data_IF_865779109836
#
_entry.id   IF_865779109836
#
_cell.length_a   1.000
_cell.length_b   1.000
_cell.length_c   1.000
_cell.angle_alpha   90.00
_cell.angle_beta   90.00
_cell.angle_gamma   90.00
#
_symmetry.space_group_name_H-M   'P 1'
#
loop_
_entity.id
_entity.type
_entity.pdbx_description
1 polymer ?
#
# COMPACT_ATOMS: atom_id res chain seq x y z
N UNK A 1 -11.31 -16.56 -6.54
CA UNK A 1 -10.27 -15.44 -6.78
C UNK A 1 -10.04 -14.59 -5.63
N UNK A 2 -9.00 -14.90 -4.95
CA UNK A 2 -8.15 -14.09 -3.62
C UNK A 2 -8.47 -12.56 -4.34
N UNK A 3 -9.13 -11.73 -3.62
CA UNK A 3 -9.17 -10.58 -4.12
C UNK A 3 -7.99 -8.94 -3.06
N UNK A 4 -6.63 -9.96 -3.22
CA UNK A 4 -5.52 -9.55 -2.73
C UNK A 4 -5.66 -7.85 -2.87
N UNK A 5 -5.61 -7.18 -1.50
CA UNK A 5 -5.63 -5.93 -1.33
C UNK A 5 -6.85 -4.89 -1.77
N UNK A 6 -8.26 -5.76 -1.59
CA UNK A 6 -9.82 -5.14 -1.62
C UNK A 6 -10.23 -4.89 -0.38
N UNK A 7 -11.16 -3.69 0.01
CA UNK A 7 -11.44 -3.43 1.55
C UNK A 7 -13.09 -2.49 0.87
N UNK A 8 -13.99 -3.32 1.72
CA UNK A 8 -15.16 -2.28 1.65
C UNK A 8 -15.02 -1.12 2.83
N UNK A 9 -15.78 -0.24 2.55
CA UNK A 9 -15.58 0.53 3.61
C UNK A 9 -16.91 1.45 3.35
N UNK A 10 -17.59 1.95 4.02
CA UNK A 10 -18.54 3.19 3.98
C UNK A 10 -18.18 4.14 3.61
N UNK A 11 -18.46 4.93 2.66
CA UNK A 11 -18.15 6.01 2.34
C UNK A 11 -19.41 7.01 1.23
N UNK A 12 -19.60 7.90 1.45
CA UNK A 12 -20.07 8.89 0.98
C UNK A 12 -21.56 8.47 0.81
N UNK A 13 -22.28 7.48 0.07
CA UNK A 13 -23.56 7.35 -0.29
C UNK A 13 -23.94 5.82 0.20
N UNK A 14 -22.83 5.01 0.15
CA UNK A 14 -23.27 3.45 0.42
C UNK A 14 -21.86 2.86 0.52
N UNK A 15 -21.90 1.61 0.96
CA UNK A 15 -20.60 0.42 0.81
C UNK A 15 -19.80 0.60 -0.49
N UNK A 16 -18.88 0.91 -0.42
CA UNK A 16 -17.94 0.57 -1.75
C UNK A 16 -16.70 -0.69 -2.09
N UNK A 17 -16.19 -1.27 -2.65
CA UNK A 17 -15.19 -1.88 -2.50
C UNK A 17 -14.22 -1.23 -3.01
N UNK A 18 -13.19 -0.83 -2.40
CA UNK A 18 -12.08 -0.05 -2.59
C UNK A 18 -10.87 -1.35 -3.19
N UNK A 19 -10.24 -1.38 -4.18
CA UNK A 19 -8.67 -1.97 -4.20
C UNK A 19 -7.85 -1.20 -5.44
N UNK A 20 -6.45 -0.91 -4.51
CA UNK A 20 -5.77 -0.83 -5.79
C UNK A 20 -4.71 -1.88 -6.09
N UNK A 21 -4.78 -2.27 -7.30
CA UNK A 21 -4.08 -3.45 -7.98
C UNK A 21 -2.65 -2.71 -8.21
N UNK A 22 -1.80 -3.53 -9.13
CA UNK A 22 -0.51 -3.13 -9.60
C UNK A 22 -0.57 -2.15 -10.74
N UNK A 23 -1.57 -2.33 -11.57
CA UNK A 23 -2.21 -1.17 -12.43
C UNK A 23 -2.25 0.20 -11.98
N UNK A 24 -2.86 0.38 -11.13
CA UNK A 24 -3.68 1.22 -10.35
C UNK A 24 -2.59 1.91 -9.29
N UNK A 25 -1.74 1.10 -8.77
CA UNK A 25 -0.26 1.60 -7.71
C UNK A 25 0.18 2.33 -9.13
N UNK A 26 0.86 1.65 -10.40
CA UNK A 26 1.43 2.48 -11.36
C UNK A 26 1.43 3.50 -11.77
N UNK A 27 -0.09 3.65 -12.05
CA UNK A 27 -1.23 5.09 -12.69
C UNK A 27 -0.89 5.85 -11.29
N UNK A 28 -1.07 5.64 -10.27
CA UNK A 28 -1.09 6.53 -9.39
C UNK A 28 -0.06 7.32 -9.09
N UNK A 29 1.12 6.06 -8.71
CA UNK A 29 3.20 6.66 -9.00
C UNK A 29 2.80 7.73 -9.70
N UNK A 30 2.38 7.46 -11.08
CA UNK A 30 2.99 7.92 -12.56
C UNK A 30 2.38 9.65 -12.75
N UNK A 31 0.94 10.04 -12.06
CA UNK A 31 0.05 10.85 -11.69
C UNK A 31 0.54 11.44 -10.91
N UNK A 32 0.80 11.16 -9.49
CA UNK A 32 1.08 11.66 -8.48
C UNK A 32 3.27 12.13 -8.05
N UNK A 33 3.13 11.75 -9.49
CA UNK A 33 5.25 11.82 -9.63
C UNK A 33 6.05 11.29 -7.84
N UNK A 34 4.97 10.15 -7.61
CA UNK A 34 5.33 9.80 -6.11
C UNK A 34 5.11 8.82 -5.96
N UNK A 35 6.54 7.69 -5.11
CA UNK A 35 6.17 6.41 -4.64
C UNK A 35 4.88 6.33 -4.00
N UNK A 36 4.44 4.76 -3.89
CA UNK A 36 3.29 4.43 -2.91
C UNK A 36 3.89 4.58 -1.34
N UNK A 37 4.58 4.37 -1.17
CA UNK A 37 5.09 3.93 0.27
C UNK A 37 5.43 5.77 0.73
N UNK A 38 5.42 6.69 0.25
CA UNK A 38 5.78 7.85 -0.04
C UNK A 38 4.34 8.87 0.24
N UNK A 39 3.80 8.30 -0.89
CA UNK A 39 2.10 8.21 -0.62
C UNK A 39 1.60 8.26 1.07
N UNK A 40 2.01 6.64 1.07
CA UNK A 40 1.65 6.45 2.25
C UNK A 40 1.57 7.04 3.73
N UNK A 41 3.16 7.77 3.40
CA UNK A 41 3.91 8.38 4.56
C UNK A 41 3.10 9.76 4.67
N UNK A 42 2.94 10.53 3.60
CA UNK A 42 1.86 11.47 3.45
C UNK A 42 0.68 11.83 3.94
N UNK A 43 -0.35 10.62 3.88
CA UNK A 43 -1.77 10.59 4.03
C UNK A 43 -1.78 10.13 5.71
N UNK A 44 -0.81 9.67 5.96
CA UNK A 44 -1.02 9.48 7.70
C UNK A 44 -1.57 10.52 8.61
N UNK A 45 -2.21 10.40 9.27
CA UNK A 45 -3.17 11.05 10.40
C UNK A 45 -2.40 11.83 10.72
N UNK A 46 -1.35 11.80 11.56
CA UNK A 46 0.05 12.33 12.24
C UNK A 46 0.48 13.39 11.45
N UNK A 47 0.39 13.14 10.11
CA UNK A 47 1.16 13.93 9.29
C UNK A 47 0.40 15.02 8.13
N UNK A 48 0.76 15.89 8.39
CA UNK A 48 0.04 17.56 7.41
C UNK A 48 0.62 17.72 6.11
N UNK A 49 0.95 16.91 5.40
CA UNK A 49 1.49 16.70 4.02
C UNK A 49 0.49 15.77 3.02
N UNK A 50 -0.44 15.85 3.31
CA UNK A 50 -1.45 15.23 1.75
C UNK A 50 -1.64 16.47 0.88
N UNK A 51 -2.01 16.27 -0.50
CA UNK A 51 -2.45 17.02 -1.08
C UNK A 51 -3.40 16.85 -1.07
N UNK A 52 -4.80 17.82 -1.76
CA UNK A 52 -5.53 17.10 -2.15
C UNK A 52 -6.00 16.10 -3.08
N UNK A 53 -5.05 16.46 -4.23
CA UNK A 53 -4.94 15.17 -5.59
C UNK A 53 -4.32 14.17 -4.83
N UNK A 54 -3.04 13.87 -3.41
CA UNK A 54 -3.11 12.42 -3.20
C UNK A 54 -4.78 11.79 -2.92
N UNK A 55 -5.83 12.38 -2.54
CA UNK A 55 -7.06 11.85 -1.76
C UNK A 55 -7.80 11.52 -2.99
N UNK A 56 -7.77 12.76 -3.68
CA UNK A 56 -8.41 12.01 -5.10
C UNK A 56 -8.33 10.98 -5.94
N UNK A 57 -7.19 11.36 -6.40
CA UNK A 57 -6.84 9.91 -7.23
C UNK A 57 -6.37 8.97 -6.53
N UNK A 58 -6.18 8.67 -5.50
CA UNK A 58 -6.16 7.40 -4.24
C UNK A 58 -7.36 6.92 -4.15
N UNK A 59 -8.14 7.60 -3.89
CA UNK A 59 -9.62 7.24 -3.97
C UNK A 59 -10.45 6.66 -5.70
N UNK A 60 -9.99 7.42 -6.06
CA UNK A 60 -10.62 7.25 -7.67
C UNK A 60 -10.06 6.19 -8.51
N UNK A 61 -8.59 6.13 -8.34
CA UNK A 61 -8.12 4.26 -8.49
C UNK A 61 -8.29 3.05 -7.78
N UNK A 62 -8.31 3.62 -6.48
CA UNK A 62 -9.16 2.40 -5.69
C UNK A 62 -10.52 1.85 -5.77
N UNK A 63 -11.58 3.25 -6.26
CA UNK A 63 -12.74 2.51 -7.03
C UNK A 63 -13.18 1.71 -7.93
N UNK A 64 -12.00 1.80 -9.13
CA UNK A 64 -11.98 1.78 -10.28
C UNK A 64 -11.05 0.43 -10.57
N UNK A 65 -10.35 0.05 -9.13
CA UNK A 65 -9.43 -1.22 -9.03
C UNK A 65 -10.41 -2.44 -8.29
N UNK A 66 -11.78 -1.69 -7.30
CA UNK A 66 -12.83 -2.73 -6.96
C UNK A 66 -13.86 -2.85 -7.96
N UNK A 67 -13.83 -2.01 -9.10
CA UNK A 67 -14.47 -2.80 -10.31
C UNK A 67 -15.64 -1.76 -11.05
N UNK A 68 -15.34 -0.40 -9.77
CA UNK A 68 -16.35 0.73 -10.67
C UNK A 68 -15.61 1.08 -12.16
N UNK A 69 -16.78 1.64 -13.01
CA UNK A 69 -16.43 2.13 -13.97
C UNK A 69 -15.72 3.76 -13.88
N UNK A 70 -14.72 4.47 -14.67
CA UNK A 70 -13.62 5.25 -14.53
C UNK A 70 -14.94 6.62 -14.30
N UNK A 71 -15.57 6.63 -15.34
CA UNK A 71 -16.83 7.73 -14.86
C UNK A 71 -17.31 7.80 -14.16
N UNK A 72 -17.89 6.76 -13.19
CA UNK A 72 -18.52 6.56 -11.90
C UNK A 72 -17.82 7.03 -11.14
N UNK A 73 -16.96 6.17 -11.15
CA UNK A 73 -15.19 6.47 -9.76
C UNK A 73 -15.46 8.27 -9.89
N UNK A 74 -15.07 8.97 -11.36
CA UNK A 74 -14.79 10.23 -11.32
C UNK A 74 -15.86 11.27 -11.03
N UNK A 75 -17.36 11.16 -11.16
CA UNK A 75 -18.55 11.58 -10.40
C UNK A 75 -18.45 11.23 -9.27
N UNK A 76 -18.42 9.86 -8.55
CA UNK A 76 -18.32 9.76 -7.38
C UNK A 76 -17.13 11.28 -6.34
N UNK A 77 -16.11 10.78 -6.89
CA UNK A 77 -14.98 11.61 -5.96
C UNK A 77 -14.89 13.36 -6.55
N UNK A 78 -15.78 13.93 -7.26
CA UNK A 78 -15.97 15.16 -7.44
C UNK A 78 -17.19 15.26 -6.63
N UNK A 79 -18.14 14.54 -5.91
CA UNK A 79 -19.04 14.76 -5.05
C UNK A 79 -18.65 14.44 -3.95
N UNK A 80 -18.60 13.95 -3.79
CA UNK A 80 -17.63 13.03 -2.45
C UNK A 80 -16.51 13.54 -1.91
N UNK A 81 -15.48 14.37 -3.06
CA UNK A 81 -14.08 14.76 -2.35
C UNK A 81 -14.00 16.45 -2.62
N UNK A 82 -13.99 16.36 -4.06
CA UNK A 82 -13.61 18.00 -4.43
C UNK A 82 -14.96 18.93 -3.83
N UNK A 83 -16.07 18.83 -3.81
CA UNK A 83 -17.15 19.36 -3.17
C UNK A 83 -17.03 19.25 -1.38
N UNK A 84 -16.15 18.67 -1.29
CA UNK A 84 -16.34 18.45 0.45
C UNK A 84 -14.77 18.96 0.97
N UNK A 85 -15.08 19.20 2.67
CA UNK A 85 -13.62 19.74 3.30
C UNK A 85 -12.23 19.16 2.50
N UNK A 86 -10.86 19.49 2.89
CA UNK A 86 -10.21 18.86 2.61
C UNK A 86 -9.76 17.70 3.25
N UNK A 87 -10.01 17.29 4.33
CA UNK A 87 -9.20 16.62 5.54
C UNK A 87 -10.24 15.36 5.15
N UNK A 88 -11.51 15.26 5.16
CA UNK A 88 -12.77 14.67 5.52
C UNK A 88 -11.97 13.55 5.01
N UNK A 89 -11.22 12.98 3.98
CA UNK A 89 -11.45 11.60 2.86
C UNK A 89 -10.25 11.76 3.09
N UNK A 90 -9.37 12.40 3.63
CA UNK A 90 -7.33 11.75 3.72
C UNK A 90 -7.98 9.87 4.70
N UNK A 91 -8.88 9.80 5.21
CA UNK A 91 -8.63 8.65 6.70
C UNK A 91 -8.74 7.65 5.57
N UNK A 92 -9.81 7.26 4.30
CA UNK A 92 -10.25 6.73 3.54
C UNK A 92 -9.45 6.45 2.30
N UNK A 93 -8.72 7.42 2.09
CA UNK A 93 -7.51 7.45 0.87
C UNK A 93 -6.30 6.15 1.82
N UNK A 94 -5.94 7.02 3.35
CA UNK A 94 -5.24 6.05 3.76
C UNK A 94 -5.18 4.79 3.82
N UNK A 95 -6.42 4.40 4.09
CA UNK A 95 -6.92 3.15 4.59
C UNK A 95 -6.73 2.31 3.07
N UNK A 96 -6.94 2.50 1.99
CA UNK A 96 -6.97 2.30 0.41
C UNK A 96 -5.41 1.95 0.22
N UNK A 97 -4.67 3.19 0.51
CA UNK A 97 -3.10 2.87 0.16
C UNK A 97 -2.69 1.97 1.27
N UNK A 98 -3.02 1.65 2.39
CA UNK A 98 -2.64 0.46 3.27
C UNK A 98 -2.99 -0.88 2.60
N UNK A 99 -4.05 -0.65 2.53
CA UNK A 99 -4.74 -2.16 1.96
C UNK A 99 -3.90 -2.49 0.50
N UNK A 100 -3.66 -2.02 -0.34
CA UNK A 100 -2.80 -1.91 -1.48
C UNK A 100 -1.18 -2.51 -1.19
N UNK A 101 -0.71 -1.87 -0.02
CA UNK A 101 1.00 -2.06 0.10
C UNK A 101 0.54 -3.58 1.54
N UNK A 102 -0.48 -3.85 2.20
CA UNK A 102 -0.81 -4.86 2.56
C UNK A 102 -0.87 -6.25 2.08
N UNK A 103 -0.11 -6.37 0.98
CA UNK A 103 -0.30 -7.85 -0.43
C UNK A 103 0.55 -8.75 0.57
N UNK A 104 -0.27 -9.21 2.12
CA UNK A 104 0.71 -10.37 2.60
C UNK A 104 -1.06 -11.52 2.25
N UNK A 105 -0.50 -12.46 1.31
CA UNK A 105 -1.00 -13.56 1.68
C UNK A 105 -0.83 -14.36 2.99
N UNK A 106 -2.16 -14.27 3.49
CA UNK A 106 -2.43 -14.77 5.03
C UNK A 106 -2.42 -16.14 4.59
N UNK A 107 -1.32 -16.99 4.31
CA UNK A 107 -1.27 -18.07 4.45
C UNK A 107 0.40 -19.15 4.76
N UNK A 108 1.13 -18.19 4.24
CA UNK A 108 2.51 -17.90 4.55
C UNK A 108 3.36 -17.55 5.70
N UNK A 109 2.57 -16.91 6.99
CA UNK A 109 2.78 -16.58 7.91
C UNK A 109 2.15 -17.48 8.94
N UNK A 110 1.84 -18.57 8.90
CA UNK A 110 1.12 -19.95 9.50
C UNK A 110 1.89 -20.73 9.77
N UNK A 111 3.27 -20.47 9.44
CA UNK A 111 4.40 -21.31 10.21
C UNK A 111 4.09 -21.67 11.84
N UNK A 112 4.29 -22.35 12.36
CA UNK A 112 4.53 -23.03 13.67
C UNK A 112 6.10 -22.57 13.95
N UNK A 113 6.81 -22.09 14.22
CA UNK A 113 7.71 -21.73 14.63
C UNK A 113 8.50 -23.29 15.53
N UNK A 114 8.42 -23.71 15.03
CA UNK A 114 8.71 -25.13 15.69
C UNK A 114 10.24 -25.26 15.32
N UNK A 115 11.00 -25.04 16.50
CA UNK A 115 12.13 -25.58 16.83
C UNK A 115 12.64 -26.99 16.86
N UNK A 116 13.55 -27.02 16.50
CA UNK A 116 14.69 -28.54 16.31
C UNK A 116 15.53 -28.23 16.01
N UNK A 117 16.75 -29.19 16.26
CA UNK A 117 17.67 -29.11 17.44
C UNK A 117 19.20 -29.27 16.36
N UNK A 118 19.94 -28.19 17.05
CA UNK A 118 21.75 -28.19 16.71
C UNK A 118 22.66 -28.71 16.71
N UNK A 119 23.38 -28.59 15.49
CA UNK A 119 24.89 -29.37 15.12
C UNK A 119 25.70 -28.73 15.40
N UNK A 120 26.37 -28.76 16.06
CA UNK A 120 27.99 -28.38 16.60
C UNK A 120 28.73 -28.73 15.49
N UNK A 121 29.13 -27.55 14.65
CA UNK A 121 30.28 -28.34 14.18
C UNK A 121 31.62 -26.76 14.38
N UNK A 122 32.43 -27.03 14.95
CA UNK A 122 33.65 -26.51 15.03
C UNK A 122 34.37 -27.18 14.35
N UNK A 123 34.66 -26.07 12.95
CA UNK A 123 35.39 -25.79 11.85
C UNK A 123 36.73 -25.05 11.94
N UNK A 124 37.88 -24.63 12.22
CA UNK A 124 38.33 -23.92 12.20
C UNK A 124 39.27 -24.20 10.95
N UNK A 125 39.35 -23.42 9.83
CA UNK A 125 40.78 -23.33 8.89
C UNK A 125 40.47 -21.63 8.13
N UNK A 126 41.51 -20.62 9.02
CA UNK A 126 41.86 -19.34 8.02
C UNK A 126 43.40 -19.82 7.85
N UNK A 127 44.13 -19.73 7.10
CA UNK A 127 45.54 -19.77 6.35
C UNK A 127 46.37 -17.85 6.81
N UNK A 128 46.23 -17.80 7.38
CA UNK A 128 47.61 -16.82 7.65
C UNK A 128 48.29 -16.04 6.06
N UNK A 129 47.63 -15.23 5.19
CA UNK A 129 48.45 -14.30 4.33
C UNK A 129 49.35 -12.98 5.02
N UNK A 130 50.42 -13.91 5.15
CA UNK A 130 50.91 -12.58 5.68
C UNK A 130 52.12 -12.01 4.13
N UNK A 131 51.89 -11.01 3.37
CA UNK A 131 52.31 -10.16 2.39
C UNK A 131 53.89 -10.02 2.94
N UNK A 132 54.19 -10.19 1.50
CA UNK A 132 56.10 -10.09 1.05
C UNK A 132 56.26 -8.31 0.82
N UNK A 133 57.92 -8.37 1.83
CA UNK A 133 58.92 -7.06 1.04
C UNK A 133 59.72 -7.46 2.44
N UNK A 134 61.06 -6.53 2.19
CA UNK A 134 61.77 -6.04 0.88
C UNK A 134 62.92 -7.23 0.82
#
# INVERSE_FOLDING_TARGET
MNRHGAIDLDWGDGTYCFRLGLAQIEELEARRDLGIFQLAHRLRPDVRQARSSDIVETIRLGLIGGGMLPVDALAKVRKYVDERPLDENRDTAYAIVLAGLARVHSKELEQPSGEAPAAETSASTSPPSTEALP
#
